data_IF_339496481530
#
_entry.id   IF_339496481530
#
_cell.length_a   1.000
_cell.length_b   1.000
_cell.length_c   1.000
_cell.angle_alpha   90.00
_cell.angle_beta   90.00
_cell.angle_gamma   90.00
#
_symmetry.space_group_name_H-M   'P 1'
#
loop_
_entity.id
_entity.type
_entity.pdbx_description
1 polymer ?
#
# COMPACT_ATOMS: atom_id res chain seq x y z
N UNK A 1 -9.08 23.11 -38.52
CA UNK A 1 -8.73 22.67 -36.80
C UNK A 1 -9.38 21.62 -36.34
N UNK A 2 -9.03 20.32 -36.34
CA UNK A 2 -9.68 19.27 -35.65
C UNK A 2 -8.89 19.41 -34.34
N UNK A 3 -10.16 19.65 -33.12
CA UNK A 3 -9.09 19.12 -32.11
C UNK A 3 -9.29 17.45 -31.97
N UNK A 4 -8.19 16.34 -31.19
CA UNK A 4 -8.23 15.47 -31.41
C UNK A 4 -8.98 15.08 -30.35
N UNK A 5 -9.92 14.27 -30.17
CA UNK A 5 -11.01 13.44 -29.23
C UNK A 5 -10.00 12.66 -28.31
N UNK A 6 -9.90 13.48 -26.77
CA UNK A 6 -9.08 13.03 -25.83
C UNK A 6 -9.84 11.79 -25.11
N UNK A 7 -9.59 10.31 -25.31
CA UNK A 7 -9.80 9.57 -25.16
C UNK A 7 -9.52 9.39 -23.62
N UNK A 8 -10.91 9.47 -22.73
CA UNK A 8 -11.54 9.46 -21.43
C UNK A 8 -11.42 8.35 -21.19
N UNK A 9 -10.14 7.60 -20.92
CA UNK A 9 -9.97 6.52 -20.42
C UNK A 9 -9.99 6.18 -19.13
N UNK A 10 -10.30 5.61 -18.26
CA UNK A 10 -11.35 5.51 -17.12
C UNK A 10 -10.10 6.34 -16.21
N UNK A 11 -10.40 7.29 -15.56
CA UNK A 11 -8.68 8.18 -14.69
C UNK A 11 -9.19 7.14 -13.52
N UNK A 12 -8.25 6.17 -13.64
CA UNK A 12 -8.22 4.46 -12.96
C UNK A 12 -7.39 5.39 -11.31
N UNK A 13 -7.53 5.04 -10.25
CA UNK A 13 -6.83 4.90 -9.02
C UNK A 13 -5.50 4.11 -9.05
N UNK A 14 -4.49 4.43 -9.13
CA UNK A 14 -3.31 3.70 -8.80
C UNK A 14 -2.95 3.33 -7.86
N UNK A 15 -2.82 2.22 -6.99
CA UNK A 15 -2.40 1.78 -5.29
C UNK A 15 -1.54 0.93 -6.10
N UNK A 16 -0.12 1.34 -4.98
CA UNK A 16 0.48 0.65 -4.48
C UNK A 16 0.79 0.18 -2.90
N UNK A 17 0.90 -1.00 -2.83
CA UNK A 17 0.95 -1.48 -1.30
C UNK A 17 2.64 -2.47 -0.84
N UNK A 18 2.99 -1.67 0.30
CA UNK A 18 3.99 -2.66 0.22
C UNK A 18 3.83 -3.23 1.54
N UNK A 19 4.26 -4.75 1.83
CA UNK A 19 3.99 -5.52 3.18
C UNK A 19 5.31 -6.26 3.41
N UNK A 20 5.22 -6.01 4.65
CA UNK A 20 6.32 -7.56 5.63
C UNK A 20 5.90 -8.74 5.12
N UNK A 21 6.79 -9.21 4.24
CA UNK A 21 6.75 -10.80 3.41
C UNK A 21 6.39 -11.59 5.03
N UNK A 22 7.08 -11.89 6.18
CA UNK A 22 6.97 -12.88 7.33
C UNK A 22 5.88 -12.74 7.63
N UNK A 23 5.29 -11.56 8.04
CA UNK A 23 3.79 -11.45 8.35
C UNK A 23 2.61 -12.19 7.56
N UNK A 24 2.89 -11.93 6.06
CA UNK A 24 1.85 -12.49 4.99
C UNK A 24 1.84 -14.18 5.20
N UNK A 25 2.89 -14.64 5.59
CA UNK A 25 3.05 -16.30 5.55
C UNK A 25 2.77 -16.72 6.81
N UNK A 26 2.33 -15.41 7.70
CA UNK A 26 1.89 -16.56 9.04
C UNK A 26 0.27 -16.20 9.29
N UNK A 27 -0.26 -15.60 8.63
CA UNK A 27 -1.64 -15.29 8.50
C UNK A 27 -2.37 -14.95 7.55
N UNK A 28 -3.91 -15.53 7.40
CA UNK A 28 -4.79 -15.39 6.04
C UNK A 28 -5.41 -13.82 6.81
N UNK A 29 -5.50 -13.22 5.69
CA UNK A 29 -6.15 -13.71 4.75
C UNK A 29 -5.17 -13.02 3.14
N UNK A 30 -4.33 -14.23 2.52
CA UNK A 30 -3.46 -14.56 1.85
C UNK A 30 -4.24 -13.99 0.41
N UNK A 31 -5.79 -14.24 0.81
CA UNK A 31 -6.77 -14.42 -0.50
C UNK A 31 -7.19 -12.82 -0.98
N UNK A 32 -7.55 -12.11 0.04
CA UNK A 32 -7.94 -10.83 0.45
C UNK A 32 -6.48 -9.77 -0.95
N UNK A 33 -5.66 -10.10 -0.66
CA UNK A 33 -4.66 -9.85 -0.98
C UNK A 33 -4.39 -10.35 -2.46
N UNK A 34 -4.51 -11.67 -2.65
CA UNK A 34 -4.86 -11.78 -4.16
C UNK A 34 -5.84 -11.22 -4.98
N UNK A 35 -6.72 -11.25 -4.69
CA UNK A 35 -7.78 -10.59 -4.83
C UNK A 35 -7.76 -9.01 -5.51
N UNK A 36 -7.29 -8.65 -4.32
CA UNK A 36 -6.56 -7.08 -5.04
C UNK A 36 -5.81 -6.63 -6.18
N UNK A 37 -4.97 -7.67 -5.98
CA UNK A 37 -3.57 -7.79 -6.92
C UNK A 37 -4.01 -8.11 -8.50
N UNK A 38 -5.27 -8.83 -8.47
CA UNK A 38 -6.18 -8.92 -9.85
C UNK A 38 -6.90 -8.02 -10.05
N UNK A 39 -7.31 -6.75 -9.53
CA UNK A 39 -7.37 -5.48 -9.74
C UNK A 39 -7.06 -4.42 -10.56
N UNK A 40 -6.81 -4.03 -11.78
CA UNK A 40 -6.36 -3.32 -12.66
C UNK A 40 -5.65 -1.66 -11.67
N UNK A 41 -4.64 -1.36 -12.17
CA UNK A 41 -4.05 -0.31 -10.91
C UNK A 41 -3.75 -0.71 -9.75
N UNK A 42 -3.93 -2.02 -9.30
CA UNK A 42 -3.01 -2.57 -8.17
C UNK A 42 -1.64 -2.66 -8.20
N UNK A 43 -0.22 -2.61 -7.38
CA UNK A 43 0.61 -2.83 -7.42
C UNK A 43 0.83 -3.67 -5.92
N UNK A 44 1.11 -4.54 -5.97
CA UNK A 44 1.68 -5.33 -4.24
C UNK A 44 2.84 -6.21 -4.43
N UNK A 45 3.81 -5.21 -3.09
CA UNK A 45 5.29 -5.66 -3.30
C UNK A 45 5.62 -6.23 -1.47
N UNK A 46 6.30 -7.20 -1.27
CA UNK A 46 6.27 -7.63 -0.17
C UNK A 46 8.19 -7.24 0.22
N UNK A 47 8.43 -7.26 1.54
CA UNK A 47 9.89 -7.42 1.67
C UNK A 47 9.79 -8.96 2.12
N UNK A 48 10.72 -9.59 1.33
CA UNK A 48 11.25 -10.84 1.33
C UNK A 48 11.95 -11.13 2.48
N UNK A 49 13.16 -10.35 2.56
CA UNK A 49 14.44 -10.49 3.50
C UNK A 49 13.95 -10.46 5.08
N UNK A 50 14.72 -11.29 5.59
CA UNK A 50 14.31 -11.65 7.26
C UNK A 50 15.49 -10.85 7.83
N UNK A 51 15.48 -9.21 7.61
CA UNK A 51 15.91 -8.52 8.43
C UNK A 51 14.62 -7.95 9.17
N UNK A 52 15.04 -6.48 9.77
CA UNK A 52 14.05 -5.85 10.50
C UNK A 52 12.79 -5.62 9.66
N UNK A 53 11.53 -5.58 10.43
CA UNK A 53 10.36 -5.88 10.01
C UNK A 53 10.36 -4.45 9.42
N UNK A 54 8.92 -4.68 8.30
CA UNK A 54 8.51 -3.59 7.52
C UNK A 54 7.53 -3.01 8.38
N UNK A 55 7.44 -1.88 9.42
CA UNK A 55 6.78 -2.07 10.72
C UNK A 55 5.88 -0.69 10.34
N UNK A 56 5.53 -0.22 9.48
CA UNK A 56 4.65 0.95 9.50
C UNK A 56 3.26 0.93 8.67
N UNK A 57 2.66 1.56 9.29
CA UNK A 57 0.68 1.40 8.62
C UNK A 57 0.64 2.98 8.44
N UNK A 58 0.91 3.16 7.23
CA UNK A 58 1.30 4.16 6.99
C UNK A 58 0.64 4.42 5.31
N UNK A 59 -0.51 5.84 4.68
CA UNK A 59 -0.56 5.61 3.37
C UNK A 59 -0.43 7.00 3.20
N UNK A 60 -0.52 7.37 1.65
CA UNK A 60 -0.76 8.80 1.17
C UNK A 60 -1.70 8.61 0.53
N UNK A 61 -2.14 10.10 0.02
CA UNK A 61 -3.50 10.19 -0.90
C UNK A 61 -3.11 11.32 -1.85
N UNK A 62 -3.08 11.30 -2.97
CA UNK A 62 -2.72 12.27 -4.09
C UNK A 62 -1.71 13.44 -4.26
N UNK A 63 -0.51 12.87 -3.26
CA UNK A 63 0.74 14.02 -2.26
C UNK A 63 0.13 14.62 -1.76
N UNK A 64 -1.08 14.69 -0.84
CA UNK A 64 -1.67 16.05 0.02
C UNK A 64 -1.75 15.40 1.00
N UNK A 65 -1.98 14.14 1.73
CA UNK A 65 -2.64 13.90 2.77
C UNK A 65 -1.64 12.54 3.24
N UNK A 66 -1.26 12.63 4.61
CA UNK A 66 -0.34 11.34 5.28
C UNK A 66 -1.21 10.84 6.09
N UNK A 67 -1.80 9.40 6.42
CA UNK A 67 -1.83 8.73 7.12
C UNK A 67 -0.90 7.94 7.95
N UNK A 68 -0.58 8.26 9.25
CA UNK A 68 0.28 7.37 10.15
C UNK A 68 0.04 7.19 11.34
N UNK A 69 0.46 6.07 12.32
CA UNK A 69 0.54 6.19 13.92
C UNK A 69 0.65 4.66 13.83
N UNK A 70 0.50 4.05 14.80
CA UNK A 70 0.50 2.64 15.65
C UNK A 70 -0.44 1.75 15.26
N UNK A 71 -1.87 2.48 15.12
CA UNK A 71 -3.11 1.68 14.36
C UNK A 71 -2.57 0.29 12.68
N UNK A 72 -2.65 -0.83 13.39
CA UNK A 72 -2.31 -1.41 12.27
C UNK A 72 -3.86 -1.53 11.28
N UNK A 73 -3.87 -2.05 10.18
CA UNK A 73 -5.36 -2.22 9.51
C UNK A 73 -5.79 -3.61 9.20
N UNK A 74 -6.20 -3.42 10.91
CA UNK A 74 -7.23 -4.39 11.31
C UNK A 74 -8.13 -4.23 12.30
N UNK A 75 -9.40 -5.12 12.55
CA UNK A 75 -10.65 -4.33 13.40
C UNK A 75 -10.33 -4.38 14.85
N UNK A 76 -9.15 -4.85 15.13
CA UNK A 76 -8.24 -4.94 16.21
C UNK A 76 -7.45 -3.35 16.57
N UNK A 77 -6.59 -3.33 15.67
CA UNK A 77 -5.69 -1.80 15.52
C UNK A 77 -6.46 -0.88 15.40
N UNK A 78 -7.89 -0.97 14.96
CA UNK A 78 -8.39 0.58 14.42
C UNK A 78 -9.54 0.57 15.47
N UNK A 79 -10.38 -0.36 16.07
CA UNK A 79 -11.32 -0.18 17.34
C UNK A 79 -11.40 -0.56 18.42
N UNK A 80 -10.09 -1.41 18.83
CA UNK A 80 -10.12 -2.20 20.37
C UNK A 80 -8.71 -1.53 21.16
N UNK A 81 -7.72 -1.67 20.41
CA UNK A 81 -6.55 -1.04 21.00
C UNK A 81 -6.36 0.32 20.79
N UNK A 82 -5.76 1.06 21.80
CA UNK A 82 -5.56 2.26 22.24
C UNK A 82 -4.42 2.55 21.13
N UNK A 83 -4.48 2.83 20.34
CA UNK A 83 -3.42 3.38 19.53
C UNK A 83 -3.51 4.98 18.59
N UNK A 84 -2.59 5.83 18.88
CA UNK A 84 -2.26 6.72 17.99
C UNK A 84 -2.63 6.67 16.67
N UNK A 85 -3.20 7.97 16.01
CA UNK A 85 -3.43 8.17 14.82
C UNK A 85 -3.15 9.31 14.28
N UNK A 86 -2.19 9.67 13.66
CA UNK A 86 -1.54 10.88 12.68
C UNK A 86 -2.39 11.28 11.40
N UNK A 87 -3.16 12.32 10.89
CA UNK A 87 -3.32 12.74 9.81
C UNK A 87 -3.00 14.21 9.76
N UNK A 88 -2.12 13.77 8.45
CA UNK A 88 -1.05 15.04 8.01
C UNK A 88 -1.80 15.67 6.66
N UNK A 89 -2.29 16.96 6.34
CA UNK A 89 -2.90 17.52 5.50
C UNK A 89 -1.51 18.56 4.92
N UNK A 90 -0.59 17.98 4.18
CA UNK A 90 0.40 18.76 3.72
C UNK A 90 1.43 18.10 2.45
N UNK A 91 1.47 18.51 1.57
CA UNK A 91 2.24 18.09 0.42
C UNK A 91 3.36 17.57 0.25
N UNK A 92 4.21 18.03 1.39
CA UNK A 92 5.33 18.15 2.06
C UNK A 92 5.62 16.88 2.63
N UNK A 93 5.31 16.50 3.51
CA UNK A 93 4.84 15.13 4.15
C UNK A 93 4.56 14.30 3.26
N UNK A 94 3.29 14.38 2.65
CA UNK A 94 3.33 13.05 1.73
C UNK A 94 4.26 12.90 0.39
N UNK A 95 4.47 14.00 0.17
CA UNK A 95 6.28 13.82 -0.37
C UNK A 95 7.35 13.15 0.10
N UNK A 96 7.94 13.48 1.03
CA UNK A 96 8.40 12.97 2.08
C UNK A 96 8.43 11.59 2.36
N UNK A 97 7.43 10.99 2.55
CA UNK A 97 7.13 9.35 2.69
C UNK A 97 7.16 8.45 1.46
N UNK A 98 6.19 9.54 0.49
CA UNK A 98 6.36 9.49 -0.90
C UNK A 98 8.16 8.35 -1.50
N UNK A 99 8.86 9.27 -1.01
CA UNK A 99 10.05 9.40 -1.68
C UNK A 99 10.65 7.81 -0.69
N UNK A 100 10.62 7.42 0.34
CA UNK A 100 11.11 6.70 1.40
C UNK A 100 10.30 5.37 0.80
N UNK A 101 8.56 5.72 0.34
CA UNK A 101 8.09 4.34 0.22
C UNK A 101 8.36 3.84 -0.96
N UNK A 102 8.86 4.80 -2.42
CA UNK A 102 9.22 4.28 -3.74
C UNK A 102 10.76 3.75 -3.74
N UNK A 103 11.92 4.14 -2.64
CA UNK A 103 12.93 3.24 -1.91
C UNK A 103 12.40 1.81 -2.39
N UNK A 104 11.53 1.59 -0.45
CA UNK A 104 11.23 0.17 -0.16
C UNK A 104 10.83 -0.92 -1.08
N UNK A 105 9.61 0.16 -1.60
CA UNK A 105 8.50 -1.01 -3.02
C UNK A 105 9.54 -1.45 -4.12
N UNK A 106 10.78 -0.40 -4.44
CA UNK A 106 11.21 -0.72 -5.22
C UNK A 106 12.40 -2.10 -5.34
N UNK A 107 12.50 -2.49 -4.03
CA UNK A 107 13.67 -2.97 -3.20
C UNK A 107 12.60 -4.59 -3.01
N UNK A 108 11.25 -4.50 -3.33
CA UNK A 108 10.36 -5.33 -2.80
C UNK A 108 10.26 -6.28 -4.38
N UNK A 109 9.63 -7.43 -3.65
CA UNK A 109 9.33 -8.88 -4.43
C UNK A 109 7.72 -8.83 -4.77
N UNK A 110 7.28 -9.43 -5.86
CA UNK A 110 5.94 -9.13 -6.36
C UNK A 110 5.40 -10.03 -5.47
N UNK A 111 4.46 -10.16 -4.88
CA UNK A 111 3.12 -11.14 -4.28
C UNK A 111 3.38 -12.46 -4.60
N UNK A 112 3.35 -13.60 -3.72
CA UNK A 112 3.57 -15.27 -4.28
C UNK A 112 2.66 -15.39 -4.91
N UNK A 113 1.61 -15.33 -6.03
CA UNK A 113 0.32 -15.91 -6.31
C UNK A 113 0.26 -17.24 -5.85
N UNK A 114 -0.08 -17.60 -5.23
CA UNK A 114 -0.42 -19.27 -4.99
C UNK A 114 -0.89 -19.82 -6.46
N UNK A 115 0.07 -20.97 -7.18
CA UNK A 115 -0.98 -21.63 -8.41
C UNK A 115 -2.35 -21.99 -7.81
N UNK A 116 -3.24 -21.18 -8.91
CA UNK A 116 -4.68 -21.91 -8.83
C UNK A 116 -4.97 -23.44 -8.36
N UNK A 117 -5.04 -24.16 -7.72
CA UNK A 117 -5.38 -25.80 -7.97
C UNK A 117 -6.75 -25.65 -8.70
#
# INVERSE_FOLDING_TARGET
>A
MSAPAENLEHVGVHIRIYLDGAQLAEREPVKVFNDLAETPGVEIRIKHEISDPMHLKSYQIDGKLLHTGAANFSASGLKRQDNDLIVIEGAEAAASFKRNFDARFASGEALPIAAKQ
#
